data_IF_653294229635
#
_entry.id   IF_653294229635
#
_cell.length_a   1.000
_cell.length_b   1.000
_cell.length_c   1.000
_cell.angle_alpha   90.00
_cell.angle_beta   90.00
_cell.angle_gamma   90.00
#
_symmetry.space_group_name_H-M   'P 1'
#
loop_
_entity.id
_entity.type
_entity.pdbx_description
1 polymer ?
#
# COMPACT_ATOMS: atom_id res chain seq x y z
N UNK A 1 5.68 -13.39 -0.89
CA UNK A 1 5.34 -11.83 -0.83
C UNK A 1 5.83 -11.18 0.20
N UNK A 2 7.62 -10.87 0.61
CA UNK A 2 8.47 -10.16 1.13
C UNK A 2 7.63 -9.16 0.83
N UNK A 3 7.24 -8.08 2.03
CA UNK A 3 6.66 -6.86 1.76
C UNK A 3 7.45 -5.75 2.30
N UNK A 4 7.59 -4.85 1.69
CA UNK A 4 8.52 -3.74 2.07
C UNK A 4 7.67 -2.59 2.21
N UNK A 5 7.76 -1.99 3.47
CA UNK A 5 6.39 -0.80 3.83
C UNK A 5 7.16 0.82 3.03
N UNK A 6 6.49 1.67 2.40
CA UNK A 6 6.88 2.67 1.64
C UNK A 6 6.47 3.71 2.54
N UNK A 7 5.08 4.05 3.22
CA UNK A 7 4.57 5.14 3.85
C UNK A 7 3.39 4.90 4.12
N UNK A 8 2.66 5.95 4.63
CA UNK A 8 1.75 5.97 5.54
C UNK A 8 1.10 7.22 4.98
N UNK A 9 -0.59 7.58 5.20
CA UNK A 9 -1.40 8.57 5.43
C UNK A 9 -0.32 9.86 5.90
N UNK A 10 -0.19 10.56 5.50
CA UNK A 10 0.73 12.20 6.22
C UNK A 10 0.09 12.34 7.45
N UNK A 11 -1.54 12.85 7.32
CA UNK A 11 -2.24 13.23 8.02
C UNK A 11 -2.88 12.37 8.83
N UNK A 12 -2.72 11.03 8.79
CA UNK A 12 -3.29 9.90 10.00
C UNK A 12 -4.18 9.27 9.40
N UNK A 13 -4.37 9.36 8.30
CA UNK A 13 -5.44 8.27 7.67
C UNK A 13 -5.13 7.07 7.65
N UNK A 14 -6.13 5.89 7.31
CA UNK A 14 -5.68 4.72 7.48
C UNK A 14 -4.59 3.90 6.91
N UNK A 15 -4.88 4.61 5.25
CA UNK A 15 -3.98 4.47 4.42
C UNK A 15 -2.25 4.13 4.30
N UNK A 16 -1.98 3.03 4.21
CA UNK A 16 -0.53 2.68 3.96
C UNK A 16 -0.69 1.93 2.64
N UNK A 17 1.30 1.85 2.55
CA UNK A 17 1.40 1.67 1.01
C UNK A 17 3.10 0.27 1.29
N UNK A 18 2.77 -0.37 0.79
CA UNK A 18 3.79 -1.73 0.83
C UNK A 18 3.70 -1.87 -0.64
N UNK A 19 4.98 -2.30 -0.78
CA UNK A 19 5.41 -2.82 -2.40
C UNK A 19 5.74 -5.10 -2.16
N UNK A 20 5.72 -5.56 -2.87
CA UNK A 20 5.76 -6.93 -2.83
C UNK A 20 7.12 -6.98 -3.27
N UNK A 21 8.10 -7.26 -2.78
CA UNK A 21 9.28 -7.54 -3.75
C UNK A 21 9.95 -8.63 -4.39
N UNK A 22 9.01 -9.43 -4.68
CA UNK A 22 8.82 -10.73 -5.38
C UNK A 22 8.33 -9.97 -6.80
N UNK A 23 7.32 -9.38 -6.88
CA UNK A 23 6.22 -9.28 -7.99
C UNK A 23 6.14 -7.79 -8.39
N UNK A 24 6.61 -6.36 -7.16
CA UNK A 24 6.57 -5.67 -8.20
C UNK A 24 4.90 -5.26 -7.60
N UNK A 25 4.45 -5.98 -7.02
CA UNK A 25 2.83 -5.51 -6.75
C UNK A 25 3.33 -4.10 -5.73
N UNK A 26 2.24 -3.39 -5.73
CA UNK A 26 2.01 -1.87 -4.94
C UNK A 26 0.66 -2.65 -4.02
N UNK A 27 0.61 -2.68 -2.98
CA UNK A 27 0.02 -3.32 -1.75
C UNK A 27 -0.52 -2.20 -0.80
N UNK A 28 -1.85 -1.83 -1.32
CA UNK A 28 -2.19 -0.43 -0.09
C UNK A 28 -3.56 -1.17 0.94
N UNK A 29 -2.89 -0.50 1.64
CA UNK A 29 -3.99 -1.36 2.95
C UNK A 29 -4.49 -0.08 3.67
N UNK A 30 -6.00 -0.05 4.10
CA UNK A 30 -6.63 1.24 4.57
C UNK A 30 -7.22 0.89 5.88
N UNK A 31 -6.06 -0.19 6.84
CA UNK A 31 -6.83 -0.37 8.28
C UNK A 31 -5.52 -0.78 9.14
N UNK A 32 -6.18 0.43 10.69
CA UNK A 32 -5.06 -0.06 11.61
C UNK A 32 -6.11 -1.55 12.54
N UNK A 33 -5.02 -2.10 12.80
CA UNK A 33 -5.60 -3.59 13.39
C UNK A 33 -5.65 -2.84 14.94
N UNK A 34 -6.72 -3.15 15.68
CA UNK A 34 -7.02 -2.65 17.23
C UNK A 34 -6.20 -4.51 17.63
N UNK A 35 -5.22 -4.20 18.43
CA UNK A 35 -4.74 -5.35 19.14
C UNK A 35 -5.69 -6.56 19.47
N UNK A 36 -6.76 -5.99 20.28
CA UNK A 36 -8.40 -6.24 21.53
C UNK A 36 -8.93 -6.93 20.45
N UNK A 37 -9.53 -6.84 19.11
CA UNK A 37 -9.88 -7.42 18.43
C UNK A 37 -9.49 -6.77 16.70
N UNK A 38 -9.02 -8.01 16.71
CA UNK A 38 -8.18 -7.82 14.78
C UNK A 38 -8.68 -8.70 13.93
N UNK A 39 -9.97 -8.44 13.87
CA UNK A 39 -10.89 -8.87 13.02
C UNK A 39 -10.93 -8.12 11.40
N UNK A 40 -9.92 -8.44 10.69
CA UNK A 40 -9.98 -8.45 9.18
C UNK A 40 -11.10 -8.20 8.75
N UNK A 41 -11.18 -7.26 8.00
CA UNK A 41 -13.02 -7.54 7.83
C UNK A 41 -12.38 -6.96 5.62
N UNK A 42 -13.02 -8.23 5.36
CA UNK A 42 -12.91 -8.61 3.84
C UNK A 42 -13.16 -6.85 2.83
N UNK A 43 -12.01 -6.77 2.31
CA UNK A 43 -12.02 -5.14 1.58
C UNK A 43 -13.64 -5.88 0.28
N UNK A 44 -14.73 -5.08 0.09
CA UNK A 44 -15.27 -5.57 -1.68
C UNK A 44 -14.02 -5.85 -2.39
N UNK A 45 -14.50 -6.47 -3.50
CA UNK A 45 -13.60 -6.54 -4.49
C UNK A 45 -14.04 -5.50 -5.63
N UNK A 46 -12.83 -4.68 -5.69
CA UNK A 46 -12.92 -3.38 -6.66
C UNK A 46 -11.90 -2.97 -7.33
N UNK A 47 -11.88 -3.15 -8.39
CA UNK A 47 -10.68 -3.00 -9.40
C UNK A 47 -9.83 -2.04 -8.69
N UNK A 48 -10.42 -0.62 -8.85
CA UNK A 48 -10.11 0.76 -8.19
C UNK A 48 -10.23 0.55 -7.01
N UNK A 49 -9.76 1.72 -6.35
CA UNK A 49 -9.50 2.43 -5.15
C UNK A 49 -9.23 4.16 -5.29
N UNK A 50 -10.10 4.93 -4.46
CA UNK A 50 -9.60 6.25 -4.27
C UNK A 50 -8.82 6.28 -3.36
N UNK A 51 -7.45 7.08 -3.37
CA UNK A 51 -7.22 7.65 -3.08
C UNK A 51 -6.95 9.08 -2.10
N UNK A 52 -6.84 9.55 -1.38
CA UNK A 52 -6.34 11.15 -1.14
C UNK A 52 -5.25 11.65 -1.72
N UNK A 53 -5.15 12.83 -2.49
CA UNK A 53 -4.23 13.36 -3.25
C UNK A 53 -2.80 13.10 -2.45
N UNK A 54 -2.73 13.83 -1.13
CA UNK A 54 -2.17 13.75 -0.50
C UNK A 54 -0.87 12.22 -0.21
N UNK A 55 -1.74 11.12 -0.63
CA UNK A 55 -0.61 10.09 -0.84
C UNK A 55 0.07 9.73 -2.07
N UNK A 56 0.07 10.46 -3.23
CA UNK A 56 0.78 10.86 -4.34
C UNK A 56 2.04 10.54 -4.18
N UNK A 57 2.41 11.09 -3.00
CA UNK A 57 4.36 10.96 -2.75
C UNK A 57 4.69 10.07 -2.75
N UNK A 58 3.81 9.59 -2.08
CA UNK A 58 4.51 7.80 -0.99
C UNK A 58 4.04 6.73 -2.44
N UNK A 59 3.12 7.01 -3.09
CA UNK A 59 3.07 6.27 -4.25
C UNK A 59 3.93 6.28 -5.80
N UNK A 60 4.33 7.16 -5.47
CA UNK A 60 5.23 7.66 -6.55
C UNK A 60 6.72 6.93 -5.69
N UNK A 61 7.26 7.17 -4.90
CA UNK A 61 8.12 6.46 -3.71
C UNK A 61 8.13 4.53 -4.36
N UNK A 62 7.33 4.12 -3.90
CA UNK A 62 6.80 3.13 -4.24
C UNK A 62 6.57 2.71 -5.59
N UNK A 63 6.54 3.66 -6.92
CA UNK A 63 6.71 2.68 -8.01
C UNK A 63 8.51 2.86 -8.44
N UNK A 64 9.17 4.54 -7.86
CA UNK A 64 10.33 4.31 -7.97
C UNK A 64 11.00 3.16 -7.17
N UNK A 65 10.88 2.58 -5.72
CA UNK A 65 11.48 1.64 -5.70
C UNK A 65 11.06 0.58 -6.36
N UNK A 66 9.85 -0.18 -6.76
CA UNK A 66 9.91 -1.25 -7.59
C UNK A 66 10.47 -1.10 -8.69
N UNK A 67 10.97 0.06 -9.50
CA UNK A 67 11.98 0.02 -10.71
C UNK A 67 13.14 -0.08 -9.88
N UNK A 68 13.60 0.53 -8.74
CA UNK A 68 15.09 0.16 -8.19
C UNK A 68 15.19 -1.88 -7.63
N UNK A 69 14.29 -2.31 -8.06
CA UNK A 69 14.36 -3.19 -7.89
C UNK A 69 14.68 -4.39 -8.98
N UNK A 70 14.69 -3.60 -10.43
CA UNK A 70 14.60 -4.23 -11.96
C UNK A 70 13.13 -4.90 -11.99
N UNK A 71 11.55 -4.38 -11.56
CA UNK A 71 11.03 -4.78 -11.25
C UNK A 71 9.85 -4.22 -12.35
N UNK A 72 8.67 -4.66 -13.67
CA UNK A 72 7.55 -3.64 -13.79
C UNK A 72 6.62 -3.98 -12.73
N UNK A 73 5.89 -2.73 -12.70
CA UNK A 73 4.30 -2.94 -12.72
C UNK A 73 3.33 -3.41 -13.82
N UNK A 74 2.96 -4.27 -13.56
CA UNK A 74 1.86 -4.90 -14.63
C UNK A 74 0.41 -3.97 -14.19
#
# INVERSE_FOLDING_TARGET
MPLHFIGADPVGGPAAVWVDTETGDIVIKGLRADPDNPRVVPFPGTDHIELPDRMKPVLLEAVDFVESLGLDLD
#
